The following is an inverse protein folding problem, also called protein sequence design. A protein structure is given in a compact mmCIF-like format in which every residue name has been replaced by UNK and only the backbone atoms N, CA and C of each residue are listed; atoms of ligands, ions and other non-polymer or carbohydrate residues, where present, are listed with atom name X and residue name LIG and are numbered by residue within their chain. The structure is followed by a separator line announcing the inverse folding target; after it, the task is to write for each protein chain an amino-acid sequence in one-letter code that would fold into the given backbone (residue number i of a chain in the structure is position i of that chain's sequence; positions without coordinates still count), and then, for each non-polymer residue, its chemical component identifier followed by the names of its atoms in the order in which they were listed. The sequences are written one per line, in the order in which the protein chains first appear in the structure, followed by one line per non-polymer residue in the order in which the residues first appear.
data_IF_578598267635
#
_entry.id   IF_578598267635
#
_cell.length_a   1.000
_cell.length_b   1.000
_cell.length_c   1.000
_cell.angle_alpha   90.00
_cell.angle_beta   90.00
_cell.angle_gamma   90.00
#
_symmetry.space_group_name_H-M   'P 1'
#
loop_
_entity.id
_entity.type
_entity.pdbx_description
1 polymer ?
#
# COMPACT_ATOMS: atom_id res chain seq x y z
N UNK A 1 35.35 5.40 -20.49
CA UNK A 1 34.76 4.74 -19.43
C UNK A 1 33.57 4.95 -18.93
N UNK A 2 32.41 4.51 -18.26
CA UNK A 2 31.12 5.07 -17.92
C UNK A 2 31.07 5.66 -16.48
N UNK A 3 30.65 7.14 -16.82
CA UNK A 3 30.66 7.57 -15.61
C UNK A 3 29.30 6.88 -14.61
N UNK A 4 29.85 6.30 -13.69
CA UNK A 4 28.67 5.79 -12.86
C UNK A 4 28.27 6.75 -11.87
N UNK A 5 27.40 7.71 -12.07
CA UNK A 5 26.48 8.95 -11.21
C UNK A 5 26.01 8.34 -9.81
N UNK A 6 27.00 8.32 -8.92
CA UNK A 6 26.68 8.45 -7.69
C UNK A 6 24.97 8.37 -7.45
N UNK A 7 24.03 7.81 -6.62
CA UNK A 7 22.62 8.19 -6.43
C UNK A 7 23.05 9.31 -5.77
N UNK A 8 22.20 10.39 -6.01
CA UNK A 8 22.27 11.34 -5.02
C UNK A 8 22.49 10.74 -3.37
N UNK A 9 23.15 11.61 -2.35
CA UNK A 9 23.18 11.14 -1.33
C UNK A 9 22.06 11.33 -0.61
N UNK A 10 21.49 12.44 -0.88
CA UNK A 10 20.07 12.61 -0.13
C UNK A 10 19.20 13.61 -1.09
N UNK A 11 18.11 13.38 -0.42
CA UNK A 11 16.83 14.06 -1.74
C UNK A 11 16.55 14.99 -1.36
N UNK A 12 16.44 16.01 -2.44
CA UNK A 12 16.12 17.17 -2.43
C UNK A 12 14.83 17.97 -1.67
N UNK A 13 14.94 18.25 -0.11
CA UNK A 13 14.36 19.30 0.06
C UNK A 13 13.70 20.64 -0.20
N UNK A 14 14.53 21.00 -0.69
CA UNK A 14 14.21 22.57 -1.21
C UNK A 14 14.04 22.33 -2.86
N UNK A 15 13.38 23.68 -3.35
CA UNK A 15 13.20 23.62 -5.26
C UNK A 15 11.97 22.61 -5.34
N UNK A 16 11.17 21.49 -4.67
CA UNK A 16 10.07 21.34 -5.07
C UNK A 16 8.86 21.57 -5.87
N UNK A 17 8.77 23.25 -5.12
CA UNK A 17 7.68 23.49 -5.23
C UNK A 17 8.37 25.06 -5.70
N UNK A 18 7.92 25.39 -6.73
CA UNK A 18 8.50 26.97 -7.12
C UNK A 18 7.69 28.16 -6.31
N UNK A 19 8.40 28.23 -4.31
CA UNK A 19 7.83 28.92 -3.57
C UNK A 19 8.63 30.38 -3.52
N UNK A 20 9.39 30.35 -4.47
CA UNK A 20 10.33 31.39 -4.42
C UNK A 20 9.84 32.79 -5.98
N UNK A 21 9.37 31.98 -6.82
CA UNK A 21 9.19 32.37 -7.97
C UNK A 21 7.39 32.90 -7.65
N UNK A 22 6.85 32.47 -6.76
CA UNK A 22 5.31 32.40 -6.70
C UNK A 22 5.46 33.59 -5.44
N UNK A 23 6.58 34.07 -4.89
CA UNK A 23 7.03 34.52 -3.83
C UNK A 23 5.90 34.39 -2.29
N UNK A 24 5.33 33.16 -2.50
CA UNK A 24 5.26 32.19 -1.35
C UNK A 24 6.24 32.40 -0.18
N UNK A 25 7.42 31.88 -0.32
CA UNK A 25 7.99 31.87 0.91
C UNK A 25 8.31 33.47 1.69
N UNK A 26 7.92 34.31 0.54
CA UNK A 26 8.37 35.78 1.50
C UNK A 26 7.18 36.28 2.04
N UNK A 27 6.21 36.00 1.50
CA UNK A 27 4.64 36.20 2.04
C UNK A 27 4.84 35.66 3.48
N UNK A 28 5.21 34.19 3.47
CA UNK A 28 4.74 33.45 4.69
C UNK A 28 6.42 34.55 5.63
N UNK A 29 7.27 34.70 5.34
CA UNK A 29 8.29 35.27 6.19
C UNK A 29 8.12 36.41 6.66
N UNK A 30 6.88 37.15 5.96
CA UNK A 30 6.38 38.59 6.05
C UNK A 30 5.60 38.03 7.22
N UNK A 31 4.54 37.30 7.45
CA UNK A 31 3.48 36.86 8.26
C UNK A 31 3.23 35.67 8.74
N UNK A 32 4.60 35.55 9.87
CA UNK A 32 4.68 34.14 9.95
C UNK A 32 3.52 33.16 10.72
N UNK A 33 2.57 34.13 10.80
CA UNK A 33 1.08 33.00 11.45
C UNK A 33 0.21 32.69 9.59
N UNK A 34 0.77 33.40 9.04
CA UNK A 34 0.25 33.24 8.00
C UNK A 34 0.07 31.73 6.96
N UNK A 35 0.53 31.05 7.84
CA UNK A 35 1.32 29.37 6.92
C UNK A 35 0.43 28.31 7.08
N UNK A 36 -0.89 28.68 7.20
CA UNK A 36 -1.93 28.00 7.04
C UNK A 36 -2.90 27.16 7.88
N UNK A 37 -2.01 27.38 9.59
CA UNK A 37 -2.73 26.67 10.89
C UNK A 37 -3.99 27.22 11.10
N UNK A 38 -4.82 26.70 11.31
CA UNK A 38 -6.28 26.58 11.84
C UNK A 38 -7.24 26.25 10.73
N UNK A 39 -6.61 25.94 9.39
CA UNK A 39 -7.33 25.28 8.23
C UNK A 39 -7.67 24.14 7.80
N UNK A 40 -8.22 23.88 7.02
CA UNK A 40 -8.16 22.08 6.82
C UNK A 40 -9.03 22.26 5.20
N UNK A 41 -8.10 21.51 4.70
CA UNK A 41 -7.68 21.85 2.71
C UNK A 41 -8.37 20.30 2.40
N UNK A 42 -9.51 20.37 2.00
CA UNK A 42 -9.43 18.98 1.08
C UNK A 42 -9.07 19.10 -0.17
N UNK A 43 -8.54 17.92 -0.90
CA UNK A 43 -7.61 17.36 -2.15
C UNK A 43 -7.96 15.89 -2.79
N UNK A 44 -9.35 16.64 -3.67
CA UNK A 44 -10.31 15.73 -3.85
C UNK A 44 -8.84 15.45 -6.07
N UNK A 45 -8.15 14.46 -5.93
CA UNK A 45 -7.01 13.76 -6.60
C UNK A 45 -6.85 12.01 -6.55
N UNK A 46 -5.50 11.54 -7.29
CA UNK A 46 -5.62 10.35 -7.41
C UNK A 46 -5.39 9.41 -6.11
N UNK A 47 -5.11 10.05 -4.80
CA UNK A 47 -4.50 9.55 -3.62
C UNK A 47 -3.18 10.51 -3.07
N UNK A 48 -2.73 10.10 -2.12
CA UNK A 48 -1.31 10.54 -1.20
C UNK A 48 -0.51 9.19 -0.57
N UNK A 49 0.33 9.84 -0.43
CA UNK A 49 1.50 8.82 0.64
C UNK A 49 1.04 9.56 1.98
N UNK A 50 0.80 8.96 3.14
CA UNK A 50 0.70 10.03 4.19
C UNK A 50 2.43 9.19 5.36
N UNK A 51 2.73 8.95 4.38
CA UNK A 51 4.35 8.18 5.05
C UNK A 51 5.36 9.71 4.73
N UNK A 52 5.07 10.34 3.35
CA UNK A 52 5.71 11.62 2.92
C UNK A 52 6.34 12.01 4.23
N UNK A 53 8.08 12.62 4.00
CA UNK A 53 7.77 13.56 5.03
C UNK A 53 7.14 14.95 5.30
N UNK A 54 6.83 15.70 4.12
CA UNK A 54 6.01 16.52 4.22
C UNK A 54 4.57 16.90 4.60
N UNK A 55 4.35 15.27 4.82
CA UNK A 55 2.67 15.67 5.62
C UNK A 55 2.57 14.73 6.45
N UNK A 56 3.69 14.54 7.50
CA UNK A 56 3.88 13.82 9.16
C UNK A 56 2.73 15.35 9.79
N UNK A 57 3.57 16.25 9.66
CA UNK A 57 3.23 17.53 10.97
C UNK A 57 3.09 18.74 10.88
N UNK A 58 2.24 19.44 10.92
CA UNK A 58 1.67 20.83 11.05
C UNK A 58 2.80 21.27 11.52
N UNK A 59 2.81 23.04 11.21
CA UNK A 59 4.18 23.77 11.96
C UNK A 59 3.49 24.54 13.56
N UNK A 60 2.16 23.50 13.79
CA UNK A 60 1.84 23.31 15.04
C UNK A 60 2.46 21.79 16.08
N UNK A 61 2.97 21.38 15.14
CA UNK A 61 3.51 20.03 16.01
C UNK A 61 2.30 18.82 16.41
N UNK A 62 0.96 19.37 14.88
CA UNK A 62 -0.17 18.84 15.15
C UNK A 62 0.21 17.69 13.76
N UNK A 63 -0.26 16.42 13.99
CA UNK A 63 -0.78 15.37 12.60
C UNK A 63 -1.33 16.45 11.20
N UNK A 64 -0.56 16.15 10.25
CA UNK A 64 -1.53 16.82 9.39
C UNK A 64 -2.31 16.28 8.26
N UNK A 65 -2.29 15.10 8.03
CA UNK A 65 -3.27 14.30 7.47
C UNK A 65 -4.56 13.76 8.34
N UNK A 66 -5.61 14.46 8.45
CA UNK A 66 -6.56 14.12 9.24
C UNK A 66 -7.98 12.68 8.77
N UNK A 67 -7.48 12.88 7.54
CA UNK A 67 -8.29 11.76 6.83
C UNK A 67 -8.16 11.42 5.49
N UNK A 68 -7.83 10.47 5.01
CA UNK A 68 -8.69 9.59 3.40
C UNK A 68 -9.00 9.25 3.23
N UNK A 69 -10.23 9.38 2.20
CA UNK A 69 -11.27 8.43 1.61
C UNK A 69 -10.91 8.14 0.38
N UNK A 70 -10.91 6.75 -0.33
CA UNK A 70 -10.90 6.30 -1.53
C UNK A 70 -12.65 5.91 -1.60
N UNK A 71 -12.93 7.33 -2.42
CA UNK A 71 -14.53 7.31 -2.85
C UNK A 71 -14.26 6.40 -4.10
N UNK A 72 -13.09 5.65 -4.70
CA UNK A 72 -13.47 4.78 -6.14
C UNK A 72 -14.52 3.26 -5.97
N UNK A 73 -14.35 3.13 -4.57
CA UNK A 73 -14.51 1.67 -3.96
C UNK A 73 -13.43 0.72 -4.62
N UNK A 74 -12.11 0.81 -5.32
CA UNK A 74 -11.59 0.25 -5.57
C UNK A 74 -11.01 -0.39 -4.48
N UNK A 75 -11.05 -0.37 -2.94
CA UNK A 75 -10.29 -0.84 -2.15
C UNK A 75 -11.44 -1.51 -1.64
N UNK A 76 -13.15 -1.84 -1.66
CA UNK A 76 -13.94 -2.44 -1.17
C UNK A 76 -13.58 -3.58 -1.31
N UNK A 77 -14.04 -4.39 -0.14
CA UNK A 77 -14.01 -5.73 0.16
C UNK A 77 -15.90 -6.27 0.86
N UNK A 78 -15.61 -6.99 0.24
CA UNK A 78 -17.13 -8.03 0.52
C UNK A 78 -16.50 -8.28 1.97
N UNK A 79 -17.29 -8.33 3.03
CA UNK A 79 -16.85 -9.02 4.45
C UNK A 79 -18.45 -10.19 5.04
N UNK A 80 -18.10 -11.04 5.06
CA UNK A 80 -18.96 -12.51 5.52
C UNK A 80 -18.99 -12.58 7.04
N UNK A 81 -19.77 -12.26 7.86
CA UNK A 81 -19.12 -13.64 9.34
C UNK A 81 -19.07 -14.30 9.19
N UNK A 82 -18.50 -14.98 9.72
CA UNK A 82 -17.99 -16.58 10.48
C UNK A 82 -17.83 -16.80 11.38
N UNK A 83 -18.24 -18.10 11.72
CA UNK A 83 -18.05 -18.69 13.37
C UNK A 83 -16.20 -19.50 12.94
N UNK A 84 -15.87 -19.16 14.37
CA UNK A 84 -14.44 -19.57 14.97
C UNK A 84 -14.50 -20.47 15.78
N UNK A 85 -14.02 -22.07 15.09
CA UNK A 85 -13.98 -22.61 16.20
C UNK A 85 -12.10 -23.33 16.61
N UNK A 86 -12.05 -23.16 18.25
CA UNK A 86 -10.95 -23.23 18.83
C UNK A 86 -9.66 -22.46 18.11
N UNK A 87 -9.67 -21.07 17.54
CA UNK A 87 -9.08 -20.00 17.13
C UNK A 87 -8.74 -20.85 15.36
N UNK A 88 -9.39 -21.57 14.74
CA UNK A 88 -9.52 -21.47 13.11
C UNK A 88 -10.58 -21.02 12.81
N UNK A 89 -10.71 -20.52 11.69
CA UNK A 89 -11.98 -19.93 10.43
C UNK A 89 -11.66 -20.28 9.22
N UNK A 90 -12.75 -20.91 8.67
CA UNK A 90 -12.91 -20.54 6.84
C UNK A 90 -12.50 -18.96 6.82
N UNK A 91 -11.47 -19.08 5.61
CA UNK A 91 -11.27 -17.73 5.13
C UNK A 91 -12.29 -17.37 3.56
N UNK A 92 -12.89 -16.56 3.03
CA UNK A 92 -13.78 -16.22 1.78
C UNK A 92 -12.78 -17.14 1.11
N UNK A 93 -11.66 -17.15 1.16
CA UNK A 93 -10.54 -17.89 0.19
C UNK A 93 -10.91 -19.39 -0.19
N UNK A 94 -11.95 -19.84 1.03
CA UNK A 94 -11.91 -21.49 0.98
C UNK A 94 -11.35 -21.84 2.05
N UNK A 95 -9.54 -21.29 2.35
CA UNK A 95 -8.83 -21.47 2.84
C UNK A 95 -8.70 -21.52 4.66
N UNK A 96 -8.36 -22.29 5.14
CA UNK A 96 -8.30 -22.43 6.82
C UNK A 96 -7.44 -21.12 7.37
N UNK A 97 -7.69 -20.17 7.87
CA UNK A 97 -7.37 -19.28 8.89
C UNK A 97 -6.69 -19.44 9.95
N UNK A 98 -5.96 -19.51 10.89
CA UNK A 98 -5.51 -19.91 12.13
C UNK A 98 -5.30 -18.35 12.66
N UNK A 99 -6.34 -17.96 14.22
CA UNK A 99 -6.19 -16.92 14.26
C UNK A 99 -5.18 -17.19 15.77
N UNK A 100 -4.66 -15.27 15.99
CA UNK A 100 -3.95 -15.32 16.80
C UNK A 100 -4.58 -15.18 18.47
N UNK A 101 -4.16 -15.93 19.74
CA UNK A 101 -4.82 -16.10 21.22
C UNK A 101 -5.09 -14.47 21.47
N UNK A 102 -3.71 -13.86 21.01
CA UNK A 102 -3.54 -12.84 21.84
C UNK A 102 -4.70 -11.49 20.94
N UNK A 103 -5.03 -11.89 20.15
CA UNK A 103 -6.34 -10.68 19.46
C UNK A 103 -7.63 -10.59 20.20
N UNK A 104 -7.59 -9.44 20.73
CA UNK A 104 -8.63 -8.87 21.23
C UNK A 104 -9.84 -8.64 20.31
N UNK A 105 -11.00 -9.50 20.35
CA UNK A 105 -12.11 -9.67 20.08
C UNK A 105 -13.27 -8.57 20.75
N UNK A 106 -13.68 -7.68 21.17
CA UNK A 106 -14.47 -7.09 21.74
C UNK A 106 -16.01 -7.80 21.23
N UNK A 107 -16.40 -7.56 19.77
CA UNK A 107 -17.91 -8.11 19.29
C UNK A 107 -18.22 -9.62 19.61
N UNK A 108 -16.77 -10.08 19.54
CA UNK A 108 -17.24 -11.54 18.97
C UNK A 108 -17.22 -12.60 18.08
N UNK A 109 -17.45 -11.19 17.00
CA UNK A 109 -17.86 -11.53 15.82
C UNK A 109 -16.48 -11.41 14.83
N UNK A 110 -16.93 -12.44 13.86
CA UNK A 110 -15.39 -12.71 13.13
C UNK A 110 -15.75 -12.11 11.24
N UNK A 111 -15.47 -11.40 11.00
CA UNK A 111 -15.99 -11.48 9.55
C UNK A 111 -14.48 -11.31 8.54
N UNK A 112 -14.72 -12.39 7.78
CA UNK A 112 -13.99 -12.51 5.98
C UNK A 112 -14.48 -11.81 4.89
N UNK A 113 -13.43 -11.49 4.46
CA UNK A 113 -13.28 -11.03 3.04
C UNK A 113 -12.11 -11.12 2.01
N UNK A 114 -11.99 -11.40 0.62
CA UNK A 114 -11.07 -11.27 -0.26
C UNK A 114 -11.12 -10.97 -1.38
N UNK A 115 -10.04 -10.26 -1.91
CA UNK A 115 -9.80 -9.76 -3.23
C UNK A 115 -8.99 -10.24 -3.97
N UNK A 116 -9.08 -10.57 -5.27
CA UNK A 116 -8.12 -11.23 -5.97
C UNK A 116 -7.45 -10.08 -6.21
N UNK A 117 -6.06 -10.15 -6.46
CA UNK A 117 -5.08 -9.03 -6.47
C UNK A 117 -5.04 -8.55 -7.87
N UNK A 118 -5.68 -8.83 -8.55
CA UNK A 118 -5.59 -8.16 -9.79
C UNK A 118 -6.34 -7.26 -10.21
N UNK A 119 -7.48 -7.32 -9.20
CA UNK A 119 -8.41 -6.13 -9.15
C UNK A 119 -7.18 -4.88 -8.15
N UNK A 120 -6.91 -5.09 -7.51
CA UNK A 120 -6.07 -4.11 -6.78
C UNK A 120 -4.65 -3.56 -7.71
N UNK A 121 -4.50 -4.22 -8.44
CA UNK A 121 -3.31 -4.11 -9.23
C UNK A 121 -3.46 -2.82 -10.19
N UNK A 122 -2.98 -1.92 -10.49
CA UNK A 122 -2.98 -1.21 -12.06
C UNK A 122 -2.46 -2.16 -13.16
N UNK A 123 -3.06 -2.20 -14.15
CA UNK A 123 -3.63 -2.94 -15.56
C UNK A 123 -1.35 -3.67 -15.53
N UNK A 124 -0.56 -2.58 -15.87
CA UNK A 124 0.87 -3.09 -16.42
C UNK A 124 1.12 -3.85 -15.08
N UNK A 125 1.04 -3.43 -13.57
CA UNK A 125 1.85 -3.95 -12.50
C UNK A 125 1.17 -5.45 -12.77
N UNK A 126 0.09 -5.65 -12.97
CA UNK A 126 -0.80 -6.79 -12.77
C UNK A 126 0.01 -7.66 -14.07
N UNK A 127 0.05 -7.12 -14.95
CA UNK A 127 0.37 -7.51 -16.66
C UNK A 127 2.15 -8.73 -16.11
N UNK A 128 2.66 -7.90 -15.46
CA UNK A 128 4.16 -8.20 -15.00
C UNK A 128 4.11 -8.95 -14.37
N UNK A 129 3.14 -9.43 -12.68
CA UNK A 129 3.44 -10.00 -11.83
C UNK A 129 2.47 -11.43 -12.20
N UNK A 130 1.82 -11.17 -13.31
CA UNK A 130 1.02 -12.83 -13.83
C UNK A 130 1.91 -13.21 -14.44
N UNK A 131 3.09 -12.36 -15.69
CA UNK A 131 4.01 -13.28 -16.71
C UNK A 131 5.07 -13.69 -15.40
N UNK A 132 5.82 -13.22 -14.50
CA UNK A 132 6.11 -14.00 -13.36
C UNK A 132 5.80 -15.01 -12.49
N UNK A 133 4.73 -14.83 -12.39
CA UNK A 133 3.60 -16.15 -12.04
C UNK A 133 3.93 -17.63 -12.75
N UNK A 134 3.50 -16.66 -14.62
CA UNK A 134 3.40 -17.94 -15.32
C UNK A 134 4.71 -18.95 -15.23
N UNK A 135 5.76 -18.14 -15.10
CA UNK A 135 6.93 -18.84 -15.67
C UNK A 135 7.42 -19.45 -14.46
N UNK A 136 7.41 -18.85 -13.10
CA UNK A 136 7.66 -19.93 -11.64
C UNK A 136 6.66 -21.19 -12.20
N UNK A 137 5.43 -20.78 -12.23
CA UNK A 137 4.67 -22.68 -12.59
C UNK A 137 5.12 -22.98 -13.55
N UNK A 138 5.49 -22.46 -15.05
CA UNK A 138 6.11 -23.54 -15.71
C UNK A 138 7.51 -23.87 -14.89
N UNK A 139 8.35 -23.40 -14.83
CA UNK A 139 9.54 -24.11 -13.80
C UNK A 139 9.58 -25.15 -12.89
N UNK A 140 8.01 -25.05 -12.08
CA UNK A 140 8.08 -26.46 -11.10
C UNK A 140 7.48 -26.70 -11.87
N UNK A 141 6.48 -26.80 -12.85
CA UNK A 141 5.94 -27.81 -13.93
C UNK A 141 6.80 -28.96 -14.38
N UNK A 142 7.63 -27.57 -14.96
CA UNK A 142 8.85 -28.97 -15.94
C UNK A 142 9.49 -30.01 -14.82
N UNK A 143 9.87 -29.50 -13.07
CA UNK A 143 10.74 -30.13 -12.62
C UNK A 143 10.23 -31.55 -11.64
N UNK A 144 8.54 -31.26 -11.66
CA UNK A 144 7.96 -32.24 -11.29
C UNK A 144 8.07 -33.07 -12.45
N UNK A 145 7.70 -32.49 -13.82
CA UNK A 145 7.17 -33.91 -14.87
C UNK A 145 8.86 -34.35 -15.03
N UNK A 146 10.00 -33.81 -14.96
CA UNK A 146 11.20 -34.21 -15.19
C UNK A 146 11.53 -35.50 -13.57
N UNK A 147 11.49 -34.66 -12.72
CA UNK A 147 11.25 -36.36 -11.64
C UNK A 147 10.33 -37.21 -11.26
N UNK A 148 8.99 -37.35 -12.10
CA UNK A 148 8.39 -38.17 -12.62
C UNK A 148 8.99 -39.28 -12.95
N UNK A 149 9.13 -38.44 -14.44
CA UNK A 149 10.08 -39.34 -15.41
C UNK A 149 11.09 -40.06 -15.21
N UNK A 150 12.34 -39.34 -14.25
CA UNK A 150 13.60 -40.28 -13.79
C UNK A 150 12.96 -41.54 -12.87
N UNK A 151 11.55 -41.12 -12.26
CA UNK A 151 11.02 -42.53 -11.02
C UNK A 151 10.41 -43.44 -11.92
N UNK A 152 10.22 -43.55 -13.27
CA UNK A 152 9.73 -44.48 -14.11
C UNK A 152 10.46 -45.01 -15.07
N UNK A 153 11.92 -44.65 -15.44
CA UNK A 153 13.20 -44.95 -16.01
C UNK A 153 13.99 -45.85 -14.86
N UNK A 154 13.40 -45.99 -13.74
CA UNK A 154 14.57 -47.15 -13.13
C UNK A 154 13.69 -48.26 -12.63
#
# INVERSE_FOLDING_TARGET
MANKTTPRQEFPTHGLMPRGETQAAEFVRKYPQYDGRGVVAAVLDTGIDPGAKGLQVTSEGKRKVVDYIDCTGSGDVELSDVCAEELTLKGASGRTLRLNAEWKNPTGEWRVGAKRLSRLLPGEVWMSVSAERSQRFRKNAQQLTDAVLAKKGA
#
